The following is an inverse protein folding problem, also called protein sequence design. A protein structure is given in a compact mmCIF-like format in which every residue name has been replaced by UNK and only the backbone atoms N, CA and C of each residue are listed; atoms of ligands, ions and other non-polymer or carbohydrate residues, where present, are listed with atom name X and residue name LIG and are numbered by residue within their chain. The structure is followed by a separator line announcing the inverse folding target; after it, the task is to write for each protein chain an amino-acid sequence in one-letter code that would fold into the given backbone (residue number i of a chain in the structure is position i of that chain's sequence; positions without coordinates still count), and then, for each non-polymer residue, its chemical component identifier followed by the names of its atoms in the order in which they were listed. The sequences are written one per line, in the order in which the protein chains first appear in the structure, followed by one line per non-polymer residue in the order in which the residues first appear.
data_IF_170458900873
#
_entry.id   IF_170458900873
#
_cell.length_a   1.000
_cell.length_b   1.000
_cell.length_c   1.000
_cell.angle_alpha   90.00
_cell.angle_beta   90.00
_cell.angle_gamma   90.00
#
_symmetry.space_group_name_H-M   'P 1'
#
loop_
_entity.id
_entity.type
_entity.pdbx_description
1 polymer ?
#
# COMPACT_ATOMS: atom_id res chain seq x y z
N UNK A 1 33.20 -4.83 5.13
CA UNK A 1 31.88 -4.82 5.16
C UNK A 1 31.40 -3.92 3.68
N UNK A 2 30.64 -4.42 2.44
CA UNK A 2 29.99 -3.68 1.93
C UNK A 2 29.02 -5.04 1.25
N UNK A 3 28.30 -6.38 1.03
CA UNK A 3 27.11 -6.67 0.60
C UNK A 3 25.97 -6.35 1.09
N UNK A 4 25.76 -5.89 2.43
CA UNK A 4 24.28 -6.21 2.82
C UNK A 4 23.74 -4.75 3.14
N UNK A 5 24.69 -3.61 3.30
CA UNK A 5 24.00 -2.22 2.74
C UNK A 5 23.68 -1.57 1.67
N UNK A 6 24.67 -2.41 0.36
CA UNK A 6 23.75 -2.17 -0.58
C UNK A 6 22.69 -2.70 -1.44
N UNK A 7 22.17 -3.95 -0.67
CA UNK A 7 21.11 -4.27 -0.57
C UNK A 7 20.04 -3.90 -0.08
N UNK A 8 20.28 -3.25 1.34
CA UNK A 8 19.42 -2.78 2.06
C UNK A 8 18.73 -1.61 1.85
N UNK A 9 19.82 -0.88 0.93
CA UNK A 9 19.85 0.15 0.09
C UNK A 9 18.48 0.24 -1.25
N UNK A 10 18.93 -0.83 -1.93
CA UNK A 10 18.00 -1.46 -2.88
C UNK A 10 16.77 -1.89 -2.25
N UNK A 11 16.85 -2.49 -1.40
CA UNK A 11 14.87 -2.77 -0.90
C UNK A 11 14.47 -1.28 -0.88
N UNK A 12 14.69 -0.49 -0.09
CA UNK A 12 14.43 0.60 0.21
C UNK A 12 13.57 1.47 -0.58
N UNK A 13 14.41 1.15 -1.98
CA UNK A 13 14.59 1.85 -2.99
C UNK A 13 13.36 1.41 -3.83
N UNK A 14 12.76 -0.26 -3.73
CA UNK A 14 12.34 -1.31 -4.64
C UNK A 14 10.74 -0.90 -3.61
N UNK A 15 10.54 -0.49 -2.48
CA UNK A 15 9.82 -0.87 -1.84
C UNK A 15 8.92 1.18 -2.16
N UNK A 16 9.87 2.01 -1.74
CA UNK A 16 9.65 3.40 -2.02
C UNK A 16 8.70 3.70 -3.49
N UNK A 17 9.55 2.75 -4.14
CA UNK A 17 8.54 2.96 -5.75
C UNK A 17 7.66 1.57 -5.71
N UNK A 18 7.78 0.86 -5.53
CA UNK A 18 6.37 0.19 -5.25
C UNK A 18 5.10 0.72 -4.44
N UNK A 19 5.42 1.27 -3.70
CA UNK A 19 4.08 1.83 -2.48
C UNK A 19 3.68 3.05 -3.31
N UNK A 20 4.42 4.18 -4.08
CA UNK A 20 4.05 5.45 -5.04
C UNK A 20 3.22 4.64 -6.00
N UNK A 21 3.69 3.36 -6.73
CA UNK A 21 2.83 3.20 -8.27
C UNK A 21 1.82 2.23 -7.68
N UNK A 22 1.61 1.85 -6.50
CA UNK A 22 0.10 0.91 -5.69
C UNK A 22 -0.73 2.25 -5.65
N UNK A 23 -0.23 3.38 -4.66
CA UNK A 23 -1.16 4.43 -4.81
C UNK A 23 -1.52 5.11 -6.12
N UNK A 24 -0.64 5.14 -7.25
CA UNK A 24 -1.34 5.81 -8.52
C UNK A 24 -1.70 4.83 -9.39
N UNK A 25 -2.13 3.61 -9.12
CA UNK A 25 -2.42 2.78 -9.87
C UNK A 25 -4.04 2.53 -9.04
N UNK A 26 -4.52 2.64 -7.56
CA UNK A 26 -5.70 3.05 -6.99
C UNK A 26 -6.14 4.49 -6.81
N UNK A 27 -5.50 5.22 -7.41
CA UNK A 27 -6.20 6.57 -7.49
C UNK A 27 -5.96 7.03 -6.20
N UNK A 28 -4.82 6.61 -5.61
CA UNK A 28 -4.87 7.04 -3.82
C UNK A 28 -4.28 8.16 -3.94
N UNK A 29 -4.86 9.51 -3.18
CA UNK A 29 -4.03 10.68 -2.94
C UNK A 29 -2.58 10.95 -2.17
N UNK A 30 -1.93 11.59 -2.11
CA UNK A 30 -0.27 11.60 -1.38
C UNK A 30 -0.62 11.78 -0.01
N UNK A 31 -2.11 12.63 0.59
CA UNK A 31 -2.63 12.69 2.20
C UNK A 31 -3.22 11.25 2.46
N UNK A 32 -3.72 10.66 1.73
CA UNK A 32 -4.21 9.36 2.39
C UNK A 32 -2.69 8.24 2.54
N UNK A 33 -2.68 8.14 1.22
CA UNK A 33 -0.93 7.41 1.48
C UNK A 33 -0.46 7.53 3.09
N UNK A 34 -0.09 9.03 2.90
CA UNK A 34 0.48 9.43 4.24
C UNK A 34 0.21 9.01 5.16
N UNK A 35 -1.05 9.33 5.42
CA UNK A 35 -2.42 8.55 6.47
C UNK A 35 -2.05 6.43 6.55
N UNK A 36 -2.42 6.21 5.67
CA UNK A 36 -2.03 4.51 5.71
C UNK A 36 -0.69 4.10 6.25
N UNK A 37 0.70 5.08 5.52
CA UNK A 37 1.85 4.65 5.85
C UNK A 37 2.32 5.12 7.57
N UNK A 38 1.87 6.32 7.99
CA UNK A 38 2.34 6.90 9.53
C UNK A 38 3.18 7.99 8.81
N UNK A 39 3.68 8.48 7.54
CA UNK A 39 4.06 10.06 7.21
C UNK A 39 3.32 11.05 7.16
N UNK A 40 4.05 12.04 6.82
CA UNK A 40 3.35 13.39 6.40
C UNK A 40 3.56 13.39 4.74
N UNK A 41 2.46 14.64 4.42
CA UNK A 41 2.26 14.61 2.93
C UNK A 41 3.45 14.60 2.38
N UNK A 42 4.14 15.83 2.90
CA UNK A 42 5.37 16.47 2.82
C UNK A 42 6.56 15.46 2.69
N UNK A 43 6.94 13.95 2.94
CA UNK A 43 7.17 13.17 2.96
C UNK A 43 6.69 12.17 1.86
N UNK A 44 5.31 11.90 1.58
CA UNK A 44 5.04 11.53 0.42
C UNK A 44 5.66 11.75 -1.13
N UNK A 45 5.35 13.40 -1.09
CA UNK A 45 5.71 14.22 -2.05
C UNK A 45 7.09 14.49 -1.90
N UNK A 46 8.67 13.95 -1.27
CA UNK A 46 10.22 14.14 -0.90
C UNK A 46 10.37 12.50 -1.55
N UNK A 47 9.07 11.72 -1.13
CA UNK A 47 9.42 9.88 -1.81
C UNK A 47 9.46 10.03 -3.66
N UNK A 48 7.96 11.14 -4.21
CA UNK A 48 7.68 11.16 -5.59
C UNK A 48 9.11 12.10 -6.19
N UNK A 49 9.80 12.34 -5.62
CA UNK A 49 11.19 13.32 -6.22
C UNK A 49 12.50 12.57 -5.72
N UNK A 50 12.10 11.41 -5.62
CA UNK A 50 13.46 10.54 -5.05
C UNK A 50 14.71 10.83 -4.02
N UNK A 51 13.64 12.11 -2.92
CA UNK A 51 14.54 12.67 -2.18
C UNK A 51 14.36 12.08 -1.02
N UNK A 52 13.68 10.98 -0.51
CA UNK A 52 13.26 10.14 0.73
C UNK A 52 12.86 8.64 -0.51
N UNK A 53 13.31 7.65 0.57
CA UNK A 53 13.58 6.50 0.84
C UNK A 53 12.69 5.99 2.22
N UNK A 54 11.96 5.15 2.06
CA UNK A 54 11.54 4.00 3.50
C UNK A 54 12.25 2.78 3.77
N UNK A 55 12.95 3.48 5.35
CA UNK A 55 13.84 2.93 5.52
C UNK A 55 13.47 1.29 5.91
N UNK A 56 14.04 0.20 5.94
CA UNK A 56 13.90 -1.31 6.39
C UNK A 56 14.41 -0.81 8.32
N UNK A 57 13.31 -1.27 8.45
CA UNK A 57 13.44 -1.61 10.48
C UNK A 57 12.62 -0.21 10.98
N UNK A 58 11.89 0.42 10.28
CA UNK A 58 11.11 1.88 10.57
C UNK A 58 9.58 1.29 10.13
N UNK A 59 8.66 1.75 11.16
CA UNK A 59 6.88 1.55 10.88
C UNK A 59 6.56 2.12 9.45
N UNK A 60 7.04 3.28 9.13
CA UNK A 60 6.56 3.69 7.76
C UNK A 60 6.85 2.44 6.51
N UNK A 61 8.19 1.81 6.86
CA UNK A 61 8.54 0.99 5.80
C UNK A 61 7.10 -0.60 5.84
N UNK A 62 7.28 -1.29 7.49
CA UNK A 62 6.33 -1.89 7.65
C UNK A 62 4.86 -1.74 7.13
N UNK A 63 4.39 -0.56 7.26
CA UNK A 63 3.29 -0.38 6.69
C UNK A 63 2.89 -0.40 4.99
N UNK A 64 4.11 0.03 4.72
CA UNK A 64 4.11 0.50 3.34
C UNK A 64 4.52 -1.31 2.73
N UNK A 65 4.93 -2.31 3.41
CA UNK A 65 4.70 -3.53 2.97
C UNK A 65 3.67 -4.06 2.94
N UNK A 66 2.77 -3.65 4.17
CA UNK A 66 1.09 -4.29 3.95
C UNK A 66 0.33 -3.29 2.67
N UNK A 67 0.49 -1.86 2.91
CA UNK A 67 0.03 -1.46 1.74
C UNK A 67 0.11 -2.03 0.24
N UNK A 68 1.48 -2.20 0.48
CA UNK A 68 1.41 -3.14 -1.11
C UNK A 68 1.10 -4.22 -1.33
N UNK A 69 0.96 -5.09 0.06
CA UNK A 69 0.32 -6.20 -0.45
C UNK A 69 -1.30 -6.27 0.00
N UNK A 70 -1.74 -5.81 0.10
CA UNK A 70 -3.01 -5.21 -0.26
C UNK A 70 -3.42 -5.00 -1.33
N UNK A 71 -2.60 -3.90 -2.55
CA UNK A 71 -2.38 -3.72 -3.51
C UNK A 71 -2.36 -5.04 -4.76
N UNK A 72 -1.52 -5.44 -4.23
CA UNK A 72 -1.17 -6.90 -4.98
C UNK A 72 -2.56 -8.05 -4.62
N UNK A 73 -2.87 -8.25 -3.72
CA UNK A 73 -4.07 -8.93 -3.47
C UNK A 73 -5.27 -9.11 -4.08
N UNK A 74 -5.60 -7.09 -4.17
CA UNK A 74 -7.02 -6.82 -5.15
C UNK A 74 -6.41 -6.91 -6.14
N UNK A 75 -5.09 -6.54 -7.02
CA UNK A 75 -4.92 -6.70 -8.23
C UNK A 75 -5.03 -8.13 -8.94
N UNK A 76 -4.67 -9.49 -7.77
CA UNK A 76 -5.03 -10.76 -8.44
C UNK A 76 -6.29 -10.95 -8.58
N UNK A 77 -7.21 -10.86 -7.82
CA UNK A 77 -8.69 -10.84 -7.65
C UNK A 77 -9.53 -10.24 -9.14
N UNK A 78 -9.32 -8.91 -9.36
CA UNK A 78 -9.18 -8.07 -10.30
C UNK A 78 -8.80 -8.21 -11.56
N UNK A 79 -8.40 -9.29 -11.93
CA UNK A 79 -7.29 -9.66 -13.29
C UNK A 79 -6.33 -8.47 -13.87
N UNK A 80 -6.01 -7.75 -12.72
CA UNK A 80 -5.10 -6.31 -13.03
C UNK A 80 -6.01 -5.16 -13.47
N UNK A 81 -7.59 -5.58 -13.83
CA UNK A 81 -8.26 -4.13 -14.34
C UNK A 81 -7.86 -2.62 -13.06
N UNK A 82 -7.48 -1.94 -13.31
CA UNK A 82 -7.29 -0.69 -12.63
C UNK A 82 -8.98 -0.11 -12.26
N UNK A 83 -9.40 -0.16 -13.38
CA UNK A 83 -10.67 0.31 -12.88
C UNK A 83 -11.55 0.20 -12.04
N UNK A 84 -11.35 -1.44 -11.93
CA UNK A 84 -12.33 -2.50 -11.21
C UNK A 84 -11.69 -2.47 -9.88
N UNK A 85 -10.60 -2.25 -9.99
CA UNK A 85 -9.39 -2.25 -8.40
C UNK A 85 -9.76 -0.92 -7.43
N UNK A 86 -9.86 0.22 -8.38
CA UNK A 86 -10.46 1.67 -7.70
C UNK A 86 -11.66 1.82 -7.26
N UNK A 87 -12.63 1.17 -8.28
CA UNK A 87 -14.23 0.76 -8.05
C UNK A 87 -14.25 0.27 -6.88
N UNK A 88 -13.73 -1.19 -6.84
CA UNK A 88 -13.65 -2.06 -5.57
C UNK A 88 -13.27 -1.13 -3.66
N UNK A 89 -12.12 -0.33 -4.24
CA UNK A 89 -11.88 0.39 -3.26
C UNK A 89 -12.85 1.40 -2.47
N UNK A 90 -13.13 1.38 -3.22
CA UNK A 90 -14.01 3.46 -3.52
C UNK A 90 -15.46 3.18 -2.39
N UNK A 91 -16.44 1.83 -3.30
CA UNK A 91 -17.20 1.70 -3.19
C UNK A 91 -17.67 1.08 -1.77
N UNK A 92 -18.66 1.13 -1.17
CA UNK A 92 -19.14 0.12 -0.26
C UNK A 92 -18.88 -1.00 -0.50
N UNK A 93 -18.60 -2.06 0.94
CA UNK A 93 -18.37 -2.98 0.54
C UNK A 93 -19.24 -3.75 2.03
N UNK A 94 -19.75 -4.55 1.97
CA UNK A 94 -20.85 -5.40 2.44
C UNK A 94 -19.84 -5.93 3.83
N UNK A 95 -18.92 -6.35 3.28
CA UNK A 95 -17.93 -6.91 4.30
C UNK A 95 -17.44 -5.84 6.02
N UNK A 96 -17.39 -4.94 5.26
CA UNK A 96 -16.47 -3.76 6.11
C UNK A 96 -17.76 -2.57 6.94
N UNK A 97 -19.09 -3.10 6.22
CA UNK A 97 -20.17 -1.42 6.47
C UNK A 97 -19.60 -0.38 5.92
N UNK A 98 -18.47 -0.05 5.38
CA UNK A 98 -18.23 0.94 4.49
C UNK A 98 -17.48 0.87 3.10
N UNK A 99 -16.45 1.40 3.24
CA UNK A 99 -15.73 1.66 1.38
C UNK A 99 -14.28 1.40 2.35
N UNK A 100 -13.94 0.17 1.66
CA UNK A 100 -12.87 -0.34 1.79
C UNK A 100 -11.34 1.19 2.28
N UNK A 101 -11.46 1.85 1.32
CA UNK A 101 -10.63 2.98 1.52
C UNK A 101 -10.24 3.76 2.94
N UNK A 102 -11.78 3.87 3.52
CA UNK A 102 -11.96 4.39 4.67
C UNK A 102 -11.70 3.49 5.77
N UNK A 103 -11.16 2.56 5.62
CA UNK A 103 -10.83 1.56 6.66
C UNK A 103 -9.23 1.93 6.61
N UNK A 104 -8.81 1.77 5.65
CA UNK A 104 -7.14 1.39 5.76
C UNK A 104 -6.47 2.51 5.80
N UNK A 105 -6.74 3.31 6.38
CA UNK A 105 -5.94 4.60 7.20
C UNK A 105 -5.71 4.40 8.77
N UNK A 106 -5.82 3.14 8.93
CA UNK A 106 -5.72 2.41 10.96
C UNK A 106 -5.31 1.42 9.93
N UNK A 107 -4.24 0.65 11.05
CA UNK A 107 -3.25 -0.23 11.36
C UNK A 107 -4.47 -1.45 11.12
N UNK A 108 -5.46 -1.56 12.35
CA UNK A 108 -6.13 -2.46 12.35
C UNK A 108 -7.21 -2.93 10.83
N UNK A 109 -7.72 -1.75 10.47
CA UNK A 109 -8.34 -1.41 9.30
C UNK A 109 -7.74 -1.98 8.00
N UNK A 110 -6.25 -1.67 7.69
CA UNK A 110 -5.73 -1.88 6.67
C UNK A 110 -5.15 -3.58 6.69
N UNK A 111 -5.27 -4.32 8.22
CA UNK A 111 -5.00 -5.86 7.98
C UNK A 111 -6.32 -6.37 7.85
N UNK A 112 -7.38 -5.82 8.03
CA UNK A 112 -8.78 -6.42 7.89
C UNK A 112 -9.21 -6.27 6.83
N UNK A 113 -8.86 -5.30 5.67
CA UNK A 113 -8.97 -5.51 4.49
C UNK A 113 -7.58 -6.76 3.58
N UNK A 114 -7.11 -6.47 4.22
CA UNK A 114 -5.70 -7.86 3.70
C UNK A 114 -6.14 -9.14 3.77
N UNK A 115 -6.51 -9.24 5.05
CA UNK A 115 -7.33 -10.63 5.80
C UNK A 115 -8.46 -11.13 4.70
N UNK A 116 -9.15 -10.28 4.44
CA UNK A 116 -10.33 -10.41 3.45
C UNK A 116 -10.00 -10.76 1.93
N UNK A 117 -9.00 -9.58 1.41
CA UNK A 117 -8.39 -10.11 0.25
C UNK A 117 -7.91 -11.53 0.43
N UNK A 118 -6.89 -11.96 0.84
CA UNK A 118 -6.44 -13.15 0.89
C UNK A 118 -7.33 -14.17 1.32
N UNK A 119 -8.21 -13.87 1.82
CA UNK A 119 -9.17 -15.25 1.94
C UNK A 119 -10.34 -15.10 0.60
N UNK A 120 -10.18 -14.22 0.25
CA UNK A 120 -11.21 -14.17 -1.66
C UNK A 120 -10.43 -14.99 -2.72
N UNK A 121 -8.67 -14.50 -2.85
CA UNK A 121 -7.75 -15.37 -3.49
C UNK A 121 -7.71 -16.92 -3.35
N UNK A 122 -7.78 -17.49 -2.38
CA UNK A 122 -7.62 -18.57 -1.66
C UNK A 122 -9.13 -19.48 -2.23
N UNK A 123 -9.62 -19.06 -2.74
CA UNK A 123 -11.04 -19.73 -3.25
C UNK A 123 -10.33 -20.06 -4.41
N UNK A 124 -9.63 -21.20 -5.26
CA UNK A 124 -9.32 -22.29 -6.19
C UNK A 124 -9.16 -23.52 -6.02
#
# INVERSE_FOLDING_TARGET
MQPQTAAKTAENAVLTKATLRAADLLDITARMLASVIGVSEATVSRMRRDEFLLERGTKPFELAVLFVRLFRSLDAIVGGDAVVARAWLKNANTAFDAAPLEKIPTITGLVDVIAYLDSRRALV
#
